data_IF_519176611022
#
_entry.id   IF_519176611022
#
_cell.length_a   1.000
_cell.length_b   1.000
_cell.length_c   1.000
_cell.angle_alpha   90.00
_cell.angle_beta   90.00
_cell.angle_gamma   90.00
#
_symmetry.space_group_name_H-M   'P 1'
#
loop_
_entity.id
_entity.type
_entity.pdbx_description
1 polymer ?
#
# COMPACT_ATOMS: atom_id res chain seq x y z
N UNK A 1 12.35 -5.01 -0.22
CA UNK A 1 13.87 -4.50 -0.44
C UNK A 1 14.79 -5.11 0.69
N UNK A 2 15.02 -4.26 1.50
CA UNK A 2 16.01 -4.37 3.07
C UNK A 2 16.00 -5.88 3.46
N UNK A 3 14.99 -6.38 3.60
CA UNK A 3 14.98 -8.17 4.28
C UNK A 3 16.11 -9.09 3.02
N UNK A 4 15.38 -8.39 1.79
CA UNK A 4 16.18 -9.43 0.78
C UNK A 4 18.01 -8.96 0.66
N UNK A 5 18.22 -7.72 0.69
CA UNK A 5 19.52 -7.48 1.05
C UNK A 5 20.39 -7.66 1.59
N UNK A 6 19.68 -7.92 3.03
CA UNK A 6 20.19 -8.27 4.39
C UNK A 6 20.57 -10.02 4.41
N UNK A 7 19.64 -10.50 3.41
CA UNK A 7 20.39 -11.74 3.03
C UNK A 7 21.31 -12.46 1.57
N UNK A 8 21.46 -11.09 0.87
CA UNK A 8 22.46 -11.44 0.16
C UNK A 8 21.58 -11.49 -1.31
N UNK A 9 20.29 -11.42 -1.35
CA UNK A 9 19.21 -11.84 -2.58
C UNK A 9 18.99 -10.40 -3.05
N UNK A 10 19.22 -10.55 -4.13
CA UNK A 10 19.51 -9.25 -5.25
C UNK A 10 17.84 -9.26 -6.01
N UNK A 11 17.01 -8.91 -5.77
CA UNK A 11 15.88 -8.73 -6.76
C UNK A 11 16.09 -8.15 -7.84
N UNK A 12 15.22 -8.54 -9.29
CA UNK A 12 15.05 -7.34 -9.93
C UNK A 12 14.10 -6.91 -10.10
N UNK A 13 14.18 -5.99 -10.28
CA UNK A 13 13.42 -4.36 -10.24
C UNK A 13 12.23 -4.46 -11.46
N UNK A 14 11.59 -4.20 -11.55
CA UNK A 14 10.51 -4.01 -12.50
C UNK A 14 10.12 -2.30 -12.40
N UNK A 15 10.82 -1.51 -13.46
CA UNK A 15 10.93 0.35 -13.08
C UNK A 15 9.95 0.30 -14.34
N UNK A 16 8.70 0.74 -13.89
CA UNK A 16 7.34 1.28 -15.47
C UNK A 16 6.83 2.60 -14.66
N UNK A 17 6.42 3.02 -16.07
CA UNK A 17 5.83 4.24 -15.51
C UNK A 17 4.71 4.02 -14.90
N UNK A 18 4.75 5.74 -14.31
CA UNK A 18 3.09 5.96 -13.14
C UNK A 18 2.19 5.39 -14.23
N UNK A 19 1.16 5.24 -13.49
CA UNK A 19 -0.17 5.02 -14.21
C UNK A 19 -0.42 4.11 -15.71
N UNK A 20 0.70 3.04 -15.86
CA UNK A 20 0.76 2.44 -16.65
C UNK A 20 0.69 0.83 -16.57
N UNK A 21 -0.48 0.13 -16.65
CA UNK A 21 -0.44 -1.42 -16.36
C UNK A 21 -0.29 -1.65 -17.45
N UNK A 22 -0.03 -1.58 -18.33
CA UNK A 22 0.05 -2.11 -20.12
C UNK A 22 1.61 -2.31 -19.80
N UNK A 23 2.12 -1.40 -19.68
CA UNK A 23 3.54 -0.91 -19.59
C UNK A 23 3.77 -2.08 -18.32
N UNK A 24 3.58 -2.17 -17.42
CA UNK A 24 3.68 -2.64 -16.11
C UNK A 24 3.68 -4.44 -16.69
N UNK A 25 2.53 -4.92 -17.34
CA UNK A 25 2.67 -6.11 -17.83
C UNK A 25 3.59 -6.46 -18.82
N UNK A 26 3.51 -5.54 -19.76
CA UNK A 26 4.45 -5.87 -21.01
C UNK A 26 5.77 -5.93 -20.15
N UNK A 27 6.50 -5.07 -19.31
CA UNK A 27 7.54 -5.72 -18.61
C UNK A 27 8.07 -6.68 -17.60
N UNK A 28 6.62 -7.51 -17.05
CA UNK A 28 6.80 -8.77 -16.40
C UNK A 28 7.09 -9.74 -17.24
N UNK A 29 6.26 -9.56 -18.46
CA UNK A 29 6.41 -10.92 -19.74
C UNK A 29 7.80 -10.91 -20.08
N UNK A 30 8.43 -9.88 -20.36
CA UNK A 30 9.92 -9.61 -20.76
C UNK A 30 10.89 -10.49 -19.76
N UNK A 31 10.41 -9.91 -18.19
CA UNK A 31 11.29 -10.58 -16.89
C UNK A 31 10.97 -12.14 -16.79
N UNK A 32 9.55 -12.89 -17.39
CA UNK A 32 9.56 -13.60 -17.08
C UNK A 32 10.57 -14.97 -18.22
N UNK A 33 11.04 -14.25 -19.16
CA UNK A 33 11.52 -15.06 -20.15
C UNK A 33 12.61 -15.51 -19.61
N UNK A 34 13.28 -14.73 -18.73
CA UNK A 34 14.35 -14.97 -18.09
C UNK A 34 14.30 -16.15 -16.33
N UNK A 35 13.15 -16.29 -16.40
CA UNK A 35 12.35 -17.14 -14.95
C UNK A 35 12.62 -16.21 -13.93
N UNK A 36 11.71 -16.69 -12.85
CA UNK A 36 11.79 -16.19 -11.71
C UNK A 36 11.35 -17.32 -11.05
N UNK A 37 11.54 -17.25 -9.53
CA UNK A 37 10.93 -18.36 -8.55
C UNK A 37 10.20 -17.47 -7.57
N UNK A 38 9.86 -16.49 -7.78
CA UNK A 38 8.84 -15.83 -6.54
C UNK A 38 8.64 -13.96 -7.35
N UNK A 39 7.49 -13.86 -7.03
CA UNK A 39 7.32 -12.25 -7.24
C UNK A 39 6.55 -11.45 -6.15
N UNK A 40 7.23 -10.44 -5.87
CA UNK A 40 6.48 -9.69 -4.69
C UNK A 40 5.70 -8.65 -5.23
N UNK A 41 4.47 -7.86 -5.07
CA UNK A 41 3.92 -6.73 -5.68
C UNK A 41 3.50 -6.19 -4.94
N UNK A 42 3.71 -4.92 -4.85
CA UNK A 42 2.54 -3.58 -4.30
C UNK A 42 1.51 -3.65 -4.77
N UNK A 43 0.22 -3.44 -4.57
CA UNK A 43 -1.03 -4.18 -4.71
C UNK A 43 -1.08 -2.47 -4.97
N UNK A 44 -1.39 -1.65 -4.19
CA UNK A 44 -1.69 -0.28 -4.19
C UNK A 44 -0.55 0.66 -3.76
N UNK A 45 0.10 1.78 -4.75
CA UNK A 45 1.37 2.73 -4.23
C UNK A 45 1.23 3.77 -3.22
N UNK A 46 1.71 3.33 -2.32
CA UNK A 46 1.53 4.32 -1.30
C UNK A 46 1.66 5.66 -1.23
N UNK A 47 2.42 6.40 -1.96
CA UNK A 47 2.94 7.67 -2.41
C UNK A 47 2.20 8.31 -3.20
N UNK A 48 1.52 7.35 -4.53
CA UNK A 48 0.51 7.86 -5.68
C UNK A 48 -0.94 7.64 -5.58
N UNK A 49 -1.00 6.50 -4.63
CA UNK A 49 -2.40 5.99 -4.74
C UNK A 49 -2.76 4.87 -5.58
N UNK A 50 -1.95 4.73 -7.32
CA UNK A 50 -1.95 3.74 -8.69
C UNK A 50 -2.37 2.17 -7.73
N UNK A 51 -2.84 2.14 -8.81
CA UNK A 51 -3.36 0.42 -8.94
C UNK A 51 -2.69 -0.51 -9.71
N UNK A 52 -2.28 -1.55 -9.09
CA UNK A 52 -1.38 -2.06 -10.42
C UNK A 52 -2.43 -3.54 -10.76
N UNK A 53 -2.12 -3.87 -12.18
CA UNK A 53 -3.06 -4.80 -12.89
C UNK A 53 -2.97 -6.00 -12.14
N UNK A 54 -3.84 -6.26 -10.99
CA UNK A 54 -3.66 -8.07 -10.44
C UNK A 54 -4.39 -8.90 -11.19
N UNK A 55 -5.31 -8.54 -12.06
CA UNK A 55 -5.73 -9.83 -12.95
C UNK A 55 -4.85 -10.34 -13.91
N UNK A 56 -4.31 -9.46 -14.93
CA UNK A 56 -3.29 -9.65 -16.00
C UNK A 56 -1.97 -9.87 -15.07
N UNK A 57 -1.75 -9.57 -14.27
CA UNK A 57 -0.42 -9.82 -13.34
C UNK A 57 -0.49 -11.35 -13.27
N UNK A 58 -1.50 -12.07 -12.55
CA UNK A 58 -2.07 -12.83 -11.51
C UNK A 58 -1.91 -14.03 -12.90
N UNK A 59 -2.71 -13.51 -14.03
CA UNK A 59 -3.13 -14.67 -14.97
C UNK A 59 -1.71 -15.15 -15.63
N UNK A 60 -0.85 -13.81 -15.82
CA UNK A 60 0.46 -14.41 -16.26
C UNK A 60 1.73 -15.36 -15.57
N UNK A 61 1.31 -14.98 -14.06
CA UNK A 61 2.28 -15.77 -13.24
C UNK A 61 1.86 -17.24 -13.19
N UNK A 62 -0.17 -17.43 -13.55
CA UNK A 62 -0.24 -18.68 -12.84
C UNK A 62 -0.24 -19.16 -14.13
N UNK A 63 -0.12 -19.00 -15.66
CA UNK A 63 0.22 -19.58 -16.98
C UNK A 63 2.13 -20.13 -16.58
N UNK A 64 2.79 -19.00 -15.72
CA UNK A 64 4.31 -19.54 -15.40
C UNK A 64 5.03 -20.39 -14.93
N UNK A 65 3.52 -20.49 -13.47
CA UNK A 65 3.38 -21.43 -12.20
C UNK A 65 4.30 -20.09 -11.17
N UNK A 66 4.44 -19.29 -11.67
CA UNK A 66 5.34 -18.33 -10.61
C UNK A 66 4.68 -17.74 -9.28
N UNK A 67 5.00 -18.14 -8.20
CA UNK A 67 4.51 -17.78 -7.10
C UNK A 67 4.22 -16.50 -6.86
N UNK A 68 2.64 -15.81 -6.56
CA UNK A 68 3.13 -14.05 -6.16
C UNK A 68 3.10 -14.29 -4.15
N UNK A 69 3.49 -13.29 -4.14
CA UNK A 69 3.53 -12.51 -2.49
C UNK A 69 2.86 -11.01 -2.25
N UNK A 70 1.41 -10.84 -2.23
CA UNK A 70 0.52 -9.74 -2.67
C UNK A 70 1.07 -8.69 -1.52
N UNK A 71 1.67 -7.77 -1.31
CA UNK A 71 1.29 -6.95 -0.72
C UNK A 71 -0.10 -5.71 -0.44
N UNK A 72 -0.82 -6.37 0.37
CA UNK A 72 -2.39 -5.51 0.54
C UNK A 72 -2.30 -4.22 1.18
N UNK A 73 -0.97 -3.77 1.63
CA UNK A 73 -1.36 -2.70 2.53
C UNK A 73 -1.61 -1.37 2.55
N UNK A 74 -2.11 -1.16 1.07
CA UNK A 74 -2.94 0.09 0.55
C UNK A 74 -3.76 -0.40 0.08
N UNK A 75 -4.42 -1.88 -0.31
CA UNK A 75 -5.33 -1.89 -1.38
C UNK A 75 -6.74 -3.02 -0.24
N UNK A 76 -6.09 -3.59 0.65
CA UNK A 76 -7.00 -4.49 1.52
C UNK A 76 -7.89 -3.23 2.35
N UNK A 77 -9.61 -3.42 2.06
CA UNK A 77 -10.80 -2.55 2.72
C UNK A 77 -10.98 -2.07 1.51
N UNK A 78 -10.35 -1.26 0.45
CA UNK A 78 -10.20 -0.17 -0.84
C UNK A 78 -10.00 -1.08 -1.96
N UNK A 79 -9.58 -2.00 -2.16
CA UNK A 79 -9.72 -2.62 -3.67
C UNK A 79 -10.33 -4.28 -3.45
N UNK A 80 -10.98 -5.14 -4.59
CA UNK A 80 -11.17 -6.40 -4.42
C UNK A 80 -10.28 -7.46 -4.78
N UNK A 81 -9.73 -8.47 -3.71
CA UNK A 81 -9.31 -9.37 -3.62
C UNK A 81 -9.70 -10.72 -3.58
N UNK A 82 -9.81 -11.11 -4.46
CA UNK A 82 -10.68 -12.69 -4.55
C UNK A 82 -9.45 -14.11 -4.31
N UNK A 83 -9.00 -13.99 -3.00
CA UNK A 83 -7.59 -15.11 -3.25
C UNK A 83 -7.93 -16.73 -4.25
N UNK A 84 -9.15 -16.74 -4.75
CA UNK A 84 -10.04 -17.81 -4.98
C UNK A 84 -9.51 -17.42 -6.32
N UNK A 85 -9.47 -16.22 -6.98
CA UNK A 85 -9.60 -15.66 -8.40
C UNK A 85 -7.94 -15.78 -8.95
N UNK A 86 -6.75 -16.10 -8.10
CA UNK A 86 -5.64 -15.95 -8.56
C UNK A 86 -4.75 -17.21 -7.83
N UNK A 87 -4.79 -18.01 -8.77
CA UNK A 87 -3.94 -19.52 -8.09
C UNK A 87 -2.82 -19.36 -7.83
N UNK A 88 -2.04 -18.18 -8.88
CA UNK A 88 -0.62 -17.90 -8.29
C UNK A 88 -0.23 -17.44 -6.93
N UNK A 89 -1.20 -17.03 -6.24
CA UNK A 89 -1.31 -16.44 -4.83
C UNK A 89 -0.95 -17.06 -3.58
N UNK A 90 0.12 -17.15 -3.29
CA UNK A 90 0.64 -17.64 -2.27
C UNK A 90 1.13 -16.94 -0.74
N UNK A 91 0.82 -15.73 -0.70
CA UNK A 91 0.61 -14.83 0.49
C UNK A 91 -0.08 -13.83 0.24
N UNK A 92 -0.77 -13.22 0.84
CA UNK A 92 -1.44 -11.99 1.34
C UNK A 92 -0.89 -11.25 2.37
N UNK A 93 -0.07 -10.38 2.49
CA UNK A 93 0.14 -9.14 4.00
C UNK A 93 -1.04 -8.30 3.85
N UNK A 94 -1.23 -7.96 4.99
CA UNK A 94 -1.84 -6.45 5.37
C UNK A 94 -1.49 -5.76 6.66
N UNK A 95 -1.95 -4.20 7.22
CA UNK A 95 -1.45 -3.88 8.07
C UNK A 95 -2.79 -3.45 9.03
N UNK A 96 -3.37 -3.90 9.83
CA UNK A 96 -4.75 -3.49 10.22
C UNK A 96 -5.04 -1.90 10.60
N UNK A 97 -4.76 -1.13 10.65
CA UNK A 97 -4.36 0.03 10.58
C UNK A 97 -4.35 0.78 9.59
N UNK A 98 -4.82 0.56 9.01
CA UNK A 98 -5.08 1.40 7.42
C UNK A 98 -6.39 1.57 6.98
N UNK A 99 -6.74 0.50 5.72
CA UNK A 99 -8.56 0.69 5.40
C UNK A 99 -9.07 -0.79 5.68
N UNK A 100 -8.53 -1.56 6.75
CA UNK A 100 -9.09 -2.70 7.66
C UNK A 100 -9.93 -1.63 8.81
N UNK A 101 -9.35 -0.44 9.20
CA UNK A 101 -10.05 0.56 10.12
C UNK A 101 -9.80 -0.51 11.16
N UNK A 102 -8.54 -1.36 11.50
CA UNK A 102 -8.19 -1.73 12.96
C UNK A 102 -7.00 -0.79 13.78
N UNK A 103 -6.89 -1.16 15.14
CA UNK A 103 -6.00 -0.65 15.86
C UNK A 103 -4.30 -0.98 15.30
N UNK A 104 -3.76 -0.52 15.24
CA UNK A 104 -1.98 -0.46 15.20
C UNK A 104 -1.62 -1.75 16.03
N UNK A 105 -0.75 -2.24 15.60
CA UNK A 105 -0.36 -3.32 16.35
C UNK A 105 -0.53 -4.68 15.49
N UNK A 106 -2.01 -4.71 14.64
CA UNK A 106 -2.65 -5.79 14.00
C UNK A 106 -1.69 -5.84 12.96
N UNK A 107 -2.12 -7.12 11.85
CA UNK A 107 -1.86 -7.36 10.80
C UNK A 107 -2.66 -9.08 10.49
N UNK A 108 -2.38 -8.96 9.13
CA UNK A 108 -2.82 -10.31 8.78
C UNK A 108 -1.75 -11.03 7.55
N UNK A 109 -1.47 -12.04 7.76
CA UNK A 109 -0.67 -12.76 6.50
C UNK A 109 -1.90 -14.09 6.70
N UNK A 110 -2.05 -14.07 5.06
CA UNK A 110 -2.53 -15.12 4.80
C UNK A 110 -1.77 -16.33 4.01
N UNK A 111 -1.62 -17.45 4.23
CA UNK A 111 -0.76 -18.48 4.10
C UNK A 111 -1.57 -19.13 3.14
N UNK A 112 -1.30 -19.11 1.74
CA UNK A 112 -2.19 -20.01 0.65
C UNK A 112 -1.83 -20.88 0.03
N UNK A 113 -0.30 -21.00 -0.17
CA UNK A 113 0.13 -22.06 -0.71
C UNK A 113 1.73 -22.51 0.39
N UNK A 114 1.44 -23.77 0.76
CA UNK A 114 2.31 -24.72 1.14
C UNK A 114 3.89 -24.68 0.58
N UNK A 115 3.78 -24.39 -0.85
CA UNK A 115 5.08 -24.19 -1.09
C UNK A 115 6.00 -23.18 -0.76
N UNK A 116 5.47 -22.13 -0.55
CA UNK A 116 6.11 -21.35 0.83
C UNK A 116 6.18 -21.49 1.68
N UNK A 117 7.31 -22.44 2.07
CA UNK A 117 7.69 -22.96 3.91
C UNK A 117 8.24 -21.34 4.46
N UNK A 118 7.12 -20.45 5.29
CA UNK A 118 7.50 -19.30 5.89
C UNK A 118 8.13 -20.16 7.16
N UNK A 119 9.80 -19.59 7.55
CA UNK A 119 9.87 -20.02 8.42
C UNK A 119 9.49 -18.51 9.58
N UNK A 120 9.63 -18.98 11.10
CA UNK A 120 9.44 -17.94 12.07
C UNK A 120 10.75 -16.82 11.91
N UNK A 121 10.14 -15.55 12.49
CA UNK A 121 11.38 -14.47 12.17
C UNK A 121 11.23 -14.71 14.14
N UNK A 122 10.26 -14.99 15.33
CA UNK A 122 11.09 -14.64 16.21
C UNK A 122 10.35 -16.35 16.83
N UNK A 123 10.82 -16.89 17.48
CA UNK A 123 10.35 -17.94 18.26
C UNK A 123 10.02 -17.37 19.84
N UNK A 124 9.35 -18.55 20.66
CA UNK A 124 8.85 -18.12 21.88
C UNK A 124 7.66 -19.16 22.53
N UNK A 125 6.83 -19.32 23.10
CA UNK A 125 6.19 -19.71 23.97
C UNK A 125 4.83 -19.60 22.98
N UNK A 126 4.22 -20.32 22.40
CA UNK A 126 2.61 -20.37 21.99
C UNK A 126 1.07 -20.46 22.73
N UNK A 127 1.77 -21.09 23.64
CA UNK A 127 0.46 -21.65 24.46
C UNK A 127 -0.12 -22.90 23.86
N UNK A 128 0.70 -23.49 22.83
CA UNK A 128 0.28 -25.50 22.53
C UNK A 128 1.25 -25.85 22.49
N UNK A 129 1.71 -27.18 22.54
CA UNK A 129 2.38 -27.99 22.86
C UNK A 129 3.52 -27.79 23.75
N UNK A 130 3.01 -26.97 25.01
CA UNK A 130 3.86 -26.40 25.95
C UNK A 130 5.01 -27.42 26.58
N UNK A 131 5.23 -28.63 26.28
CA UNK A 131 6.01 -30.03 26.63
C UNK A 131 7.30 -29.86 25.53
N UNK A 132 6.96 -29.36 24.52
CA UNK A 132 7.88 -29.44 23.96
C UNK A 132 8.73 -27.78 23.49
N UNK A 133 10.47 -28.86 23.12
CA UNK A 133 11.78 -27.85 23.20
C UNK A 133 11.31 -27.28 22.20
N UNK A 134 10.60 -27.19 21.00
CA UNK A 134 10.86 -26.77 19.51
C UNK A 134 9.84 -25.63 19.20
N UNK A 135 9.69 -24.56 18.58
CA UNK A 135 8.51 -24.11 18.00
C UNK A 135 7.88 -25.13 16.83
N UNK A 136 6.43 -25.10 17.44
CA UNK A 136 5.32 -25.84 16.42
C UNK A 136 5.83 -26.08 15.05
N UNK A 137 5.49 -26.97 14.22
CA UNK A 137 5.82 -26.21 12.59
C UNK A 137 4.35 -26.46 11.76
N UNK A 138 3.26 -26.25 12.83
CA UNK A 138 1.80 -25.82 11.56
C UNK A 138 1.18 -24.21 12.29
N UNK A 139 0.61 -24.19 11.41
CA UNK A 139 0.02 -22.56 11.62
C UNK A 139 -1.18 -22.58 12.51
N UNK A 140 -1.60 -21.57 12.82
CA UNK A 140 -0.56 -19.96 13.08
C UNK A 140 0.74 -20.16 13.92
N UNK A 141 0.77 -21.28 14.89
CA UNK A 141 1.70 -21.21 15.54
C UNK A 141 3.00 -21.19 15.52
N UNK A 142 3.17 -21.96 14.17
CA UNK A 142 4.61 -21.50 13.90
C UNK A 142 5.36 -20.23 13.39
N UNK A 143 4.25 -19.29 13.16
CA UNK A 143 4.57 -17.72 13.24
C UNK A 143 4.38 -16.73 14.30
N UNK A 144 3.23 -17.22 15.05
CA UNK A 144 3.09 -16.35 16.12
C UNK A 144 3.91 -16.82 17.27
N UNK A 145 4.31 -16.35 18.01
CA UNK A 145 5.41 -16.49 19.53
C UNK A 145 4.56 -15.25 20.30
N UNK A 146 4.57 -16.14 21.93
CA UNK A 146 4.32 -15.06 22.72
C UNK A 146 2.16 -15.18 23.09
N UNK A 147 2.00 -14.25 23.95
CA UNK A 147 0.70 -14.04 23.75
C UNK A 147 -0.05 -12.89 23.08
N UNK A 148 -1.03 -13.46 22.34
CA UNK A 148 -1.46 -12.78 21.32
C UNK A 148 -2.06 -11.35 21.77
N UNK A 149 -2.21 -10.05 20.89
CA UNK A 149 -2.58 -9.07 20.71
C UNK A 149 -4.42 -9.39 20.52
N UNK A 150 -5.17 -10.05 21.77
CA UNK A 150 -6.49 -10.11 21.50
C UNK A 150 -7.09 -8.82 21.94
N UNK A 151 -6.83 -7.73 22.79
CA UNK A 151 -7.60 -6.70 22.56
C UNK A 151 -7.40 -5.94 21.09
N UNK A 152 -6.46 -6.06 20.63
CA UNK A 152 -5.95 -5.50 18.97
C UNK A 152 -6.78 -6.10 18.01
N UNK A 153 -6.69 -7.48 18.20
CA UNK A 153 -7.70 -8.85 17.28
C UNK A 153 -8.90 -7.88 16.78
N UNK A 154 -9.52 -7.88 18.12
CA UNK A 154 -11.04 -7.42 18.40
C UNK A 154 -11.22 -6.54 17.82
N UNK A 155 -10.34 -5.27 18.34
CA UNK A 155 -10.60 -3.98 17.20
C UNK A 155 -10.39 -4.14 15.59
N UNK A 156 -10.00 -4.73 15.71
CA UNK A 156 -9.46 -5.14 13.80
C UNK A 156 -10.78 -6.31 13.51
N UNK A 157 -11.32 -7.06 14.21
CA UNK A 157 -12.21 -7.65 13.43
C UNK A 157 -13.61 -6.74 13.77
N UNK A 158 -13.51 -5.56 14.40
CA UNK A 158 -14.62 -4.55 14.20
C UNK A 158 -14.74 -3.82 13.08
N UNK A 159 -13.47 -3.58 12.51
CA UNK A 159 -12.96 -2.71 11.83
C UNK A 159 -13.20 -3.93 10.34
N UNK A 160 -13.02 -4.76 10.35
CA UNK A 160 -13.60 -5.65 9.33
C UNK A 160 -14.84 -5.80 9.22
N UNK A 161 -15.62 -5.76 10.04
CA UNK A 161 -16.96 -5.71 10.02
C UNK A 161 -17.41 -4.50 9.57
N UNK A 162 -17.43 -3.71 9.89
CA UNK A 162 -17.40 -2.02 9.27
C UNK A 162 -17.08 -2.50 7.66
N UNK A 163 -15.91 -2.45 7.30
CA UNK A 163 -15.54 -2.67 5.38
C UNK A 163 -16.43 -3.43 5.10
N UNK A 164 -17.10 -4.76 5.69
CA UNK A 164 -17.93 -5.57 5.06
C UNK A 164 -19.41 -5.02 5.21
N UNK A 165 -19.45 -4.59 6.06
CA UNK A 165 -21.39 -3.57 6.09
C UNK A 165 -21.19 -2.90 4.67
N UNK A 166 -19.78 -1.73 4.66
CA UNK A 166 -19.76 -0.69 3.65
C UNK A 166 -19.73 -0.66 2.40
N UNK A 167 -18.98 -2.15 2.15
CA UNK A 167 -18.04 -2.91 1.11
C UNK A 167 -17.04 -2.18 0.51
N UNK A 168 -16.11 -3.12 0.11
CA UNK A 168 -14.47 -1.84 -0.46
C UNK A 168 -15.11 -1.72 -1.74
N UNK A 169 -16.16 -2.02 -2.37
CA UNK A 169 -16.04 -0.90 -3.54
C UNK A 169 -16.76 0.34 -3.14
N UNK A 170 -17.73 0.49 -2.05
CA UNK A 170 -18.45 1.78 -2.20
C UNK A 170 -17.69 2.78 -1.26
N UNK A 171 -16.11 2.45 -0.10
CA UNK A 171 -15.16 2.81 0.18
C UNK A 171 -14.21 3.43 -0.76
N UNK A 172 -14.00 2.72 -2.02
CA UNK A 172 -12.91 2.73 -2.92
C UNK A 172 -13.73 3.84 -3.57
N UNK A 173 -15.07 3.97 -4.26
CA UNK A 173 -15.50 4.96 -5.14
C UNK A 173 -15.68 6.18 -4.57
N UNK A 174 -15.95 6.35 -2.99
CA UNK A 174 -16.02 7.66 -2.23
C UNK A 174 -14.37 8.24 -2.25
N UNK A 175 -13.46 7.43 -1.71
CA UNK A 175 -11.99 8.14 -1.82
C UNK A 175 -12.01 8.05 -3.26
N UNK A 176 -11.74 7.60 -4.40
CA UNK A 176 -11.41 8.06 -5.59
C UNK A 176 -12.20 9.28 -6.02
N UNK A 177 -13.77 9.29 -5.85
CA UNK A 177 -14.45 10.64 -6.00
C UNK A 177 -13.50 11.75 -5.40
N UNK A 178 -13.51 11.73 -4.30
CA UNK A 178 -13.00 12.85 -2.81
C UNK A 178 -10.75 13.15 -3.63
N UNK A 179 -10.67 12.37 -4.22
CA UNK A 179 -9.11 12.51 -4.59
C UNK A 179 -9.20 13.27 -5.96
N UNK A 180 -10.48 13.18 -6.46
CA UNK A 180 -10.06 13.94 -8.05
C UNK A 180 -10.85 15.39 -7.68
N UNK A 181 -11.52 15.23 -7.03
CA UNK A 181 -12.28 16.78 -6.62
C UNK A 181 -11.05 17.61 -5.87
N UNK A 182 -10.28 17.13 -4.93
CA UNK A 182 -8.98 17.90 -4.28
C UNK A 182 -7.93 17.74 -5.63
N UNK A 183 -7.54 16.81 -6.61
CA UNK A 183 -6.12 17.17 -7.42
C UNK A 183 -7.03 18.16 -8.66
N UNK A 184 -8.18 18.10 -8.62
CA UNK A 184 -9.01 19.13 -9.70
C UNK A 184 -8.66 20.65 -9.01
N UNK A 185 -8.76 20.49 -7.82
CA UNK A 185 -8.64 21.72 -6.73
C UNK A 185 -7.50 22.40 -6.53
N UNK A 186 -6.45 21.78 -6.68
CA UNK A 186 -4.96 21.79 -6.37
C UNK A 186 -4.23 22.27 -7.43
N UNK A 187 -5.12 21.64 -9.03
CA UNK A 187 -4.40 22.27 -10.04
C UNK A 187 -4.73 23.34 -10.83
N UNK A 188 -6.06 24.27 -10.03
CA UNK A 188 -5.80 25.81 -10.53
C UNK A 188 -4.73 26.50 -10.11
N UNK A 189 -4.00 26.05 -9.10
CA UNK A 189 -2.78 26.77 -8.61
C UNK A 189 -1.54 26.37 -10.09
N UNK A 190 -1.31 26.89 -10.73
CA UNK A 190 -0.10 26.48 -12.11
C UNK A 190 1.25 26.03 -11.50
N UNK A 191 1.74 26.24 -9.97
CA UNK A 191 3.13 25.96 -9.44
C UNK A 191 2.90 24.51 -8.76
N UNK A 192 1.84 23.97 -8.68
CA UNK A 192 1.28 22.67 -7.73
C UNK A 192 1.31 21.62 -8.94
N UNK A 193 2.34 20.59 -9.22
CA UNK A 193 2.58 19.22 -10.08
C UNK A 193 1.47 18.01 -8.97
N UNK A 194 0.38 17.95 -9.49
CA UNK A 194 -0.08 16.95 -8.90
C UNK A 194 -0.24 15.57 -9.49
N UNK A 195 0.31 14.55 -8.76
CA UNK A 195 0.24 12.93 -9.02
C UNK A 195 -1.06 12.34 -9.05
N UNK A 196 -2.00 12.58 -10.03
CA UNK A 196 -3.04 11.94 -9.91
C UNK A 196 -3.91 11.16 -11.14
N UNK A 197 -4.12 9.59 -11.44
CA UNK A 197 -4.47 8.55 -12.82
C UNK A 197 -6.03 8.38 -12.47
N UNK A 198 -6.43 7.65 -13.46
CA UNK A 198 -7.64 7.48 -13.39
C UNK A 198 -8.43 6.42 -12.43
N UNK A 199 -7.90 5.46 -12.18
CA UNK A 199 -7.40 4.58 -11.43
C UNK A 199 -6.35 4.68 -9.72
N UNK A 200 -7.41 5.31 -8.94
CA UNK A 200 -6.50 5.30 -7.64
C UNK A 200 -7.58 5.37 -6.84
N UNK A 201 -6.66 5.35 -5.35
CA UNK A 201 -7.39 4.79 -4.04
C UNK A 201 -6.78 6.60 -3.68
N UNK A 202 -7.47 6.65 -1.90
CA UNK A 202 -7.89 7.56 -0.75
C UNK A 202 -6.16 8.46 -1.13
N UNK A 203 -5.27 8.70 -1.93
CA UNK A 203 -3.62 8.87 -2.37
C UNK A 203 -3.71 10.17 -2.92
N UNK A 204 -3.45 11.61 -2.64
CA UNK A 204 -2.90 12.56 -3.73
C UNK A 204 -1.37 12.60 -2.74
N UNK A 205 -0.35 12.77 -3.74
CA UNK A 205 0.76 13.33 -3.38
C UNK A 205 0.42 14.14 -5.13
N UNK A 206 1.64 15.42 -3.99
CA UNK A 206 1.73 16.44 -5.20
C UNK A 206 3.26 17.18 -4.82
N UNK A 207 4.07 18.29 -5.81
CA UNK A 207 4.87 18.89 -4.80
C UNK A 207 4.86 20.58 -5.47
N UNK A 208 5.41 21.21 -5.27
CA UNK A 208 5.89 22.46 -5.94
C UNK A 208 7.42 22.60 -6.45
N UNK A 209 7.75 22.35 -7.38
CA UNK A 209 9.38 21.93 -7.72
C UNK A 209 9.83 23.16 -7.30
N UNK A 210 10.92 22.44 -7.10
CA UNK A 210 12.13 23.65 -6.13
C UNK A 210 12.10 23.87 -4.46
N UNK A 211 10.86 23.38 -4.40
CA UNK A 211 10.24 23.74 -2.83
C UNK A 211 10.42 21.91 -2.18
N UNK A 212 11.30 21.58 -1.36
CA UNK A 212 11.15 20.98 -0.16
C UNK A 212 9.78 20.28 -0.19
N UNK A 213 9.31 19.10 -0.02
CA UNK A 213 8.40 18.77 0.64
C UNK A 213 8.27 18.97 2.30
N UNK A 214 9.00 18.55 2.55
CA UNK A 214 9.14 19.39 4.18
C UNK A 214 8.49 20.24 4.63
N UNK A 215 9.11 21.57 4.16
CA UNK A 215 9.07 22.90 4.07
C UNK A 215 7.13 23.03 3.79
N UNK A 216 7.24 22.64 2.87
CA UNK A 216 5.38 22.83 2.51
C UNK A 216 4.85 22.32 3.35
N UNK A 217 5.33 20.87 3.87
CA UNK A 217 4.31 20.12 4.93
C UNK A 217 4.45 20.75 6.79
N UNK A 218 5.51 21.33 6.80
CA UNK A 218 5.33 22.17 8.30
C UNK A 218 4.48 23.67 7.90
N UNK A 219 4.43 24.33 6.73
CA UNK A 219 3.80 25.05 6.89
C UNK A 219 2.31 25.24 7.13
N UNK A 220 1.61 23.89 6.00
CA UNK A 220 0.36 23.22 5.44
C UNK A 220 -0.32 22.79 7.56
N UNK A 221 1.21 22.49 8.60
CA UNK A 221 0.67 21.69 10.00
C UNK A 221 0.50 23.17 10.48
N UNK A 222 1.04 24.06 10.42
CA UNK A 222 0.87 25.95 11.12
C UNK A 222 -1.00 25.95 10.55
N UNK A 223 -1.28 25.36 9.67
CA UNK A 223 -2.67 25.66 9.28
C UNK A 223 -3.68 24.89 9.52
N UNK A 224 -3.22 23.85 10.36
CA UNK A 224 -4.38 22.54 10.58
C UNK A 224 -4.15 22.08 9.68
N UNK A 225 -3.83 21.29 8.29
CA UNK A 225 -3.62 20.28 7.03
C UNK A 225 -2.82 19.56 7.73
N UNK A 226 -2.97 18.05 8.05
CA UNK A 226 -2.07 17.03 8.34
C UNK A 226 -1.77 16.53 7.18
N UNK A 227 -0.75 16.51 6.83
CA UNK A 227 -0.12 15.72 6.15
C UNK A 227 0.98 15.16 5.94
N UNK A 228 1.96 14.21 5.13
CA UNK A 228 3.06 13.86 5.43
C UNK A 228 3.98 14.56 4.05
N UNK A 229 5.33 14.55 4.37
CA UNK A 229 5.90 14.83 3.15
C UNK A 229 7.43 14.06 3.01
N UNK A 230 8.25 13.50 1.98
CA UNK A 230 9.29 12.90 1.64
C UNK A 230 8.96 11.94 0.80
N UNK A 231 10.23 11.19 1.20
CA UNK A 231 10.22 10.03 0.06
C UNK A 231 8.90 8.64 0.89
N UNK A 232 8.53 8.97 1.32
CA UNK A 232 7.03 7.47 2.02
C UNK A 232 8.19 6.67 1.83
N UNK A 233 8.84 5.86 2.48
CA UNK A 233 9.61 4.78 2.27
C UNK A 233 9.38 3.73 0.95
N UNK A 234 9.31 4.72 0.24
CA UNK A 234 9.27 4.20 -1.38
C UNK A 234 10.28 5.38 -2.61
N UNK A 235 11.38 5.04 -2.24
CA UNK A 235 12.45 5.67 -3.08
C UNK A 235 12.37 5.47 -4.24
N UNK A 236 11.84 4.25 -4.61
CA UNK A 236 11.69 3.16 -6.38
C UNK A 236 10.86 4.03 -6.93
N UNK A 237 9.56 4.56 -6.26
CA UNK A 237 8.76 5.25 -6.71
C UNK A 237 8.69 6.47 -6.93
N UNK A 238 9.39 7.22 -6.24
CA UNK A 238 9.99 8.74 -6.20
C UNK A 238 11.44 8.85 -7.51
N UNK A 239 11.75 7.70 -7.37
CA UNK A 239 12.48 7.73 -9.09
C UNK A 239 11.71 7.32 -10.37
N UNK A 240 11.11 7.14 -10.32
CA UNK A 240 10.48 6.79 -11.63
C UNK A 240 9.42 8.00 -11.80
N UNK A 241 9.11 8.68 -10.64
CA UNK A 241 8.12 9.58 -10.80
C UNK A 241 9.00 11.11 -11.11
N UNK A 242 10.39 11.26 -11.13
CA UNK A 242 10.72 11.81 -10.83
C UNK A 242 10.82 13.18 -9.47
N UNK A 243 10.82 12.88 -8.84
CA UNK A 243 10.34 13.33 -7.64
C UNK A 243 11.53 13.17 -6.41
N UNK A 244 12.55 12.39 -6.52
CA UNK A 244 13.83 12.24 -5.61
C UNK A 244 13.95 13.55 -4.69
N UNK A 245 14.61 14.37 -5.23
CA UNK A 245 15.14 15.47 -5.10
C UNK A 245 14.23 16.58 -4.34
N UNK A 246 12.84 16.56 -4.59
CA UNK A 246 11.95 17.61 -3.45
C UNK A 246 11.16 16.65 -2.34
N UNK A 247 10.68 15.07 -2.98
CA UNK A 247 9.75 14.22 -2.30
C UNK A 247 8.42 14.78 -2.39
N UNK A 248 7.57 14.40 -2.21
CA UNK A 248 6.09 14.71 -2.44
C UNK A 248 5.61 14.73 -0.85
N UNK A 249 4.89 16.10 -0.66
CA UNK A 249 3.50 16.36 -0.12
C UNK A 249 2.28 15.14 -0.31
N UNK A 250 2.11 14.08 0.86
CA UNK A 250 1.16 13.47 0.44
C UNK A 250 -0.40 14.03 1.60
N UNK A 251 -1.85 13.47 0.95
CA UNK A 251 -2.10 13.63 1.78
C UNK A 251 -3.49 12.55 1.08
N UNK A 252 -3.76 11.68 2.73
CA UNK A 252 -4.45 10.37 2.32
C UNK A 252 -6.14 10.39 3.12
N UNK A 253 -7.08 10.53 2.35
CA UNK A 253 -8.18 10.16 2.44
C UNK A 253 -9.25 9.01 2.98
N UNK A 254 -9.77 9.21 3.71
CA UNK A 254 -10.24 7.70 3.89
C UNK A 254 -12.28 8.15 3.89
N UNK A 255 -12.99 6.67 3.97
CA UNK A 255 -14.26 6.83 3.78
C UNK A 255 -14.70 7.85 4.51
N UNK A 256 -14.68 8.37 5.65
CA UNK A 256 -15.12 9.53 6.73
C UNK A 256 -14.41 10.89 6.21
N UNK A 257 -13.67 11.40 5.04
CA UNK A 257 -13.18 12.56 4.61
C UNK A 257 -14.80 13.22 3.97
N UNK A 258 -14.88 14.46 4.24
CA UNK A 258 -15.72 15.31 3.94
C UNK A 258 -15.52 16.18 2.63
N UNK A 259 -16.45 16.53 1.94
CA UNK A 259 -15.87 17.83 0.44
C UNK A 259 -15.56 18.77 1.00
N UNK A 260 -16.30 19.13 2.01
CA UNK A 260 -15.86 20.50 3.07
C UNK A 260 -14.13 20.43 3.19
N UNK A 261 -14.16 19.57 4.29
CA UNK A 261 -12.11 19.34 4.97
C UNK A 261 -11.56 19.31 3.26
N UNK A 262 -11.62 18.49 2.45
CA UNK A 262 -10.86 19.05 1.03
C UNK A 262 -10.67 20.52 0.51
N UNK A 263 -12.10 20.63 0.41
CA UNK A 263 -12.38 21.99 -0.15
C UNK A 263 -11.48 23.19 0.91
N UNK A 264 -11.27 23.03 1.85
CA UNK A 264 -10.81 24.09 2.97
C UNK A 264 -8.88 23.34 2.92
N UNK A 265 -9.08 22.31 2.94
CA UNK A 265 -7.20 22.30 2.69
C UNK A 265 -6.97 22.75 1.47
N UNK A 266 -7.61 22.58 0.33
CA UNK A 266 -6.96 22.50 -0.93
C UNK A 266 -6.74 24.40 -1.09
N UNK A 267 -8.12 25.12 -0.31
CA UNK A 267 -7.88 26.27 -0.34
C UNK A 267 -6.77 27.03 0.42
N UNK A 268 -5.75 26.24 1.36
CA UNK A 268 -5.12 26.36 2.07
C UNK A 268 -3.80 26.04 1.60
N UNK A 269 -3.68 25.47 0.88
CA UNK A 269 -2.41 24.80 0.30
C UNK A 269 -2.16 25.62 -0.84
N UNK A 270 -3.51 25.91 -1.64
CA UNK A 270 -3.18 27.28 -2.61
C UNK A 270 -2.62 28.38 -2.53
N UNK A 271 -3.18 29.08 -1.30
CA UNK A 271 -3.00 30.32 -0.76
C UNK A 271 -1.59 30.14 -0.44
N UNK A 272 -1.06 29.12 0.33
CA UNK A 272 0.84 28.95 0.77
C UNK A 272 1.19 28.74 -0.76
N UNK A 273 0.96 28.23 -1.29
CA UNK A 273 1.79 28.21 -2.36
C UNK A 273 2.03 29.23 -3.52
N UNK A 274 0.78 29.91 -2.89
CA UNK A 274 0.95 31.38 -4.42
C UNK A 274 1.74 32.57 -3.20
N UNK A 275 2.25 32.04 -2.00
CA UNK A 275 3.43 32.81 -1.28
C UNK A 275 4.76 32.46 -1.29
N UNK A 276 5.30 31.31 -2.25
CA UNK A 276 6.14 30.18 -2.64
C UNK A 276 6.76 31.22 -3.69
#
# INVERSE_FOLDING_TARGET
MRPLTARNIEPTVLDTPLWDGAAMVSALKQALVQGADLMILSHVSNVFGSIAPLDEIAELLTERGVPLILDASQSAGVAEIDVKRYPCLAAVCMPGHKALYGPMGTGILLALDDRIAAKPLLTGGTGSLSEELRQPDFLPDALESGTPNVPGIAGLAAGIAFVRAVTPAHIAGQERRLVHELARALSRESKIECFSGKEQTGVLSFRVPGTPSEVLADMLSDEGVCTRAGLHCAPLAHRTAGTEDTGTVRLSLSFYSTARQLEQAADKVCRLVKKL
#
